data_IF_001961614277
#
_entry.id   IF_001961614277
#
_cell.length_a   1.000
_cell.length_b   1.000
_cell.length_c   1.000
_cell.angle_alpha   90.00
_cell.angle_beta   90.00
_cell.angle_gamma   90.00
#
_symmetry.space_group_name_H-M   'P 1'
#
loop_
_entity.id
_entity.type
_entity.pdbx_description
1 polymer ?
#
# COMPACT_ATOMS: atom_id res chain seq x y z
N UNK A 1 28.19 6.12 -15.25
CA UNK A 1 26.97 5.90 -14.15
C UNK A 1 25.82 4.32 -14.45
N UNK A 2 25.98 4.30 -12.77
CA UNK A 2 25.26 2.69 -12.67
C UNK A 2 23.77 2.91 -13.46
N UNK A 3 22.87 1.79 -13.89
CA UNK A 3 21.91 1.76 -13.93
C UNK A 3 20.92 2.34 -12.77
N UNK A 4 19.93 3.07 -13.13
CA UNK A 4 19.13 3.57 -12.11
C UNK A 4 18.07 2.33 -11.46
N UNK A 5 17.78 2.84 -10.41
CA UNK A 5 16.77 1.64 -9.33
C UNK A 5 15.29 2.17 -10.44
N UNK A 6 14.51 0.82 -10.91
CA UNK A 6 13.48 1.22 -11.76
C UNK A 6 12.11 1.09 -11.00
N UNK A 7 11.11 1.65 -10.63
CA UNK A 7 10.08 1.20 -10.35
C UNK A 7 8.90 1.04 -11.21
N UNK A 8 8.15 0.52 -11.13
CA UNK A 8 6.62 0.51 -11.59
C UNK A 8 5.37 0.75 -10.76
N UNK A 9 4.59 1.38 -11.35
CA UNK A 9 3.81 2.24 -10.10
C UNK A 9 2.16 1.85 -10.67
N UNK A 10 1.45 0.64 -9.58
CA UNK A 10 0.14 0.27 -9.90
C UNK A 10 -0.97 0.74 -9.23
N UNK A 11 -1.85 1.52 -9.65
CA UNK A 11 -3.22 2.22 -9.05
C UNK A 11 -4.23 2.21 -9.82
N UNK A 12 -5.60 2.31 -8.54
CA UNK A 12 -6.86 2.51 -9.27
C UNK A 12 -7.60 4.19 -9.58
N UNK A 13 -6.11 5.42 -9.15
CA UNK A 13 -6.94 6.46 -9.41
C UNK A 13 -7.84 6.97 -9.00
N UNK A 14 -8.35 6.27 -7.99
CA UNK A 14 -9.40 7.31 -7.56
C UNK A 14 -10.01 8.50 -6.06
N UNK A 15 -8.76 9.24 -6.03
CA UNK A 15 -8.64 10.27 -5.84
C UNK A 15 -7.49 10.31 -4.92
N UNK A 16 -7.60 11.49 -3.87
CA UNK A 16 -6.45 11.95 -3.46
C UNK A 16 -5.70 11.08 -2.37
N UNK A 17 -6.03 10.14 -2.07
CA UNK A 17 -5.15 8.59 -1.42
C UNK A 17 -4.31 8.40 -2.33
N UNK A 18 -4.63 8.07 -3.47
CA UNK A 18 -3.61 7.87 -4.64
C UNK A 18 -2.91 8.37 -5.13
N UNK A 19 -3.49 9.91 -5.00
CA UNK A 19 -2.79 10.79 -5.86
C UNK A 19 -1.59 11.58 -4.87
N UNK A 20 -1.57 11.73 -3.30
CA UNK A 20 -0.80 11.82 -2.38
C UNK A 20 0.25 10.86 -2.41
N UNK A 21 0.43 9.63 -2.74
CA UNK A 21 0.98 8.64 -2.31
C UNK A 21 1.90 8.57 -4.03
N UNK A 22 1.28 9.11 -4.73
CA UNK A 22 2.55 9.30 -6.50
C UNK A 22 3.00 10.56 -6.36
N UNK A 23 2.18 11.40 -5.63
CA UNK A 23 3.04 13.36 -5.37
C UNK A 23 4.44 12.90 -4.21
N UNK A 24 4.23 12.30 -3.10
CA UNK A 24 5.00 12.16 -2.53
C UNK A 24 6.05 11.60 -2.83
N UNK A 25 6.15 10.35 -3.56
CA UNK A 25 7.11 9.52 -4.18
C UNK A 25 7.75 10.82 -5.35
N UNK A 26 7.16 11.05 -6.19
CA UNK A 26 8.08 11.98 -7.24
C UNK A 26 8.32 13.22 -6.72
N UNK A 27 8.08 14.11 -5.41
CA UNK A 27 8.54 14.81 -4.50
C UNK A 27 10.28 14.44 -4.48
N UNK A 28 9.78 13.40 -3.66
CA UNK A 28 10.79 12.61 -3.17
C UNK A 28 12.07 12.35 -4.22
N UNK A 29 12.06 12.39 -5.45
CA UNK A 29 12.35 11.92 -6.66
C UNK A 29 13.39 13.40 -7.23
N UNK A 30 12.13 14.39 -7.31
CA UNK A 30 12.65 15.53 -7.57
C UNK A 30 13.41 16.13 -6.64
N UNK A 31 13.49 15.88 -5.19
CA UNK A 31 14.31 16.44 -4.18
C UNK A 31 15.85 15.68 -4.54
N UNK A 32 16.06 14.53 -5.08
CA UNK A 32 17.49 13.94 -4.47
C UNK A 32 16.87 12.95 -3.50
N UNK A 33 16.14 12.74 -2.62
CA UNK A 33 15.44 12.15 -1.44
C UNK A 33 15.66 10.39 -1.76
N UNK A 34 14.70 10.31 -2.87
CA UNK A 34 14.50 9.23 -3.70
C UNK A 34 15.62 9.17 -5.09
N UNK A 35 16.67 7.96 -5.43
CA UNK A 35 17.60 8.03 -6.31
C UNK A 35 16.70 6.79 -7.78
N UNK A 36 15.79 7.31 -7.74
CA UNK A 36 14.76 5.97 -8.76
C UNK A 36 14.24 6.46 -10.00
N UNK A 37 13.91 6.14 -10.74
CA UNK A 37 12.81 5.97 -11.90
C UNK A 37 11.46 5.39 -11.87
N UNK A 38 10.41 6.20 -12.20
CA UNK A 38 9.26 5.86 -12.58
C UNK A 38 9.26 5.63 -13.54
N UNK A 39 9.24 4.13 -13.86
CA UNK A 39 9.37 3.23 -15.36
C UNK A 39 8.01 3.67 -15.95
N UNK A 40 7.32 3.11 -15.00
CA UNK A 40 5.79 3.33 -15.55
C UNK A 40 4.56 3.62 -14.35
N UNK A 41 3.43 4.20 -14.55
CA UNK A 41 2.13 4.23 -13.90
C UNK A 41 0.95 3.21 -14.99
N UNK A 42 0.37 2.54 -14.19
CA UNK A 42 -0.52 1.85 -14.06
C UNK A 42 -1.53 1.93 -14.01
N UNK A 43 -2.53 2.42 -14.38
CA UNK A 43 -4.14 2.44 -13.95
C UNK A 43 -5.33 2.00 -14.40
N UNK A 44 -5.60 1.36 -13.73
CA UNK A 44 -6.68 0.24 -13.94
C UNK A 44 -8.38 0.49 -14.41
N UNK A 45 -8.42 1.98 -14.49
CA UNK A 45 -9.44 2.90 -14.75
C UNK A 45 -8.78 3.35 -16.32
N UNK A 46 -9.94 3.50 -16.94
CA UNK A 46 -9.71 4.54 -18.03
C UNK A 46 -10.12 6.40 -17.98
N UNK A 47 -9.70 7.16 -18.78
CA UNK A 47 -9.88 8.70 -18.99
C UNK A 47 -11.75 8.63 -18.97
N UNK A 48 -12.10 9.21 -18.29
CA UNK A 48 -13.66 10.02 -18.16
C UNK A 48 -14.77 8.84 -17.82
N UNK A 49 -13.94 7.96 -16.66
CA UNK A 49 -14.81 6.89 -16.01
C UNK A 49 -15.31 7.19 -14.65
N UNK A 50 -14.56 8.83 -14.03
CA UNK A 50 -14.70 9.72 -13.21
C UNK A 50 -13.60 10.80 -13.19
N UNK A 51 -14.26 12.02 -12.59
CA UNK A 51 -13.01 13.25 -12.48
C UNK A 51 -11.94 13.02 -11.72
N UNK A 52 -11.66 12.01 -10.87
CA UNK A 52 -10.84 11.84 -9.81
C UNK A 52 -9.65 10.52 -10.50
N UNK A 53 -10.35 9.71 -11.32
CA UNK A 53 -9.41 9.29 -12.26
C UNK A 53 -8.71 9.94 -13.02
N UNK A 54 -9.31 11.07 -13.78
CA UNK A 54 -9.16 11.69 -15.07
C UNK A 54 -7.75 12.80 -14.17
N UNK A 55 -7.93 13.43 -13.03
CA UNK A 55 -7.28 14.34 -12.48
C UNK A 55 -6.12 13.48 -11.98
N UNK A 56 -5.96 12.29 -11.64
CA UNK A 56 -4.98 10.94 -11.44
C UNK A 56 -4.10 11.37 -12.63
N UNK A 57 -4.58 10.85 -13.80
CA UNK A 57 -4.02 10.29 -14.86
C UNK A 57 -3.57 12.20 -15.68
N UNK A 58 -4.15 13.14 -15.58
CA UNK A 58 -3.26 14.06 -15.64
C UNK A 58 -2.25 14.64 -14.97
N UNK A 59 -2.26 13.98 -13.72
CA UNK A 59 -1.23 14.30 -12.75
C UNK A 59 0.13 13.25 -13.06
N UNK A 60 -0.32 12.18 -13.94
CA UNK A 60 1.18 11.37 -14.47
C UNK A 60 1.68 11.65 -15.62
N UNK A 61 0.78 11.96 -16.84
CA UNK A 61 0.89 13.12 -17.53
C UNK A 61 1.72 14.30 -17.59
N UNK A 62 1.33 15.24 -16.65
CA UNK A 62 1.69 16.56 -15.87
C UNK A 62 3.60 16.10 -15.41
N UNK A 63 3.86 14.70 -14.95
CA UNK A 63 5.04 14.69 -14.30
C UNK A 63 5.79 13.88 -15.67
N UNK A 64 5.45 13.90 -16.63
CA UNK A 64 6.26 12.72 -17.82
C UNK A 64 6.51 11.63 -17.89
N UNK A 65 5.51 10.71 -16.78
CA UNK A 65 5.51 9.80 -16.36
C UNK A 65 5.14 8.52 -18.05
N UNK A 66 5.56 7.52 -18.25
CA UNK A 66 5.12 6.98 -18.98
C UNK A 66 3.50 6.46 -18.26
N UNK A 67 2.22 6.26 -18.93
CA UNK A 67 1.12 5.99 -18.60
C UNK A 67 0.41 4.98 -18.96
N UNK A 68 -0.20 3.82 -18.55
CA UNK A 68 -0.96 2.95 -19.37
C UNK A 68 -2.09 2.56 -18.56
N UNK A 69 -3.47 3.01 -18.96
CA UNK A 69 -4.34 2.40 -18.70
C UNK A 69 -5.22 1.37 -19.41
N UNK A 70 -5.84 0.50 -18.32
CA UNK A 70 -6.74 -0.22 -18.68
C UNK A 70 -7.72 -0.68 -18.12
N UNK A 71 -8.97 -0.27 -18.27
CA UNK A 71 -10.64 -0.20 -17.49
C UNK A 71 -10.28 -1.48 -16.96
N UNK A 72 -10.68 -2.27 -15.37
CA UNK A 72 -10.98 -3.21 -15.19
C UNK A 72 -12.79 -3.21 -15.22
N UNK A 73 -13.43 -2.27 -14.88
CA UNK A 73 -14.91 -1.96 -15.16
C UNK A 73 -15.39 -2.06 -16.48
N UNK A 74 -14.82 -1.60 -17.27
CA UNK A 74 -15.30 -1.80 -18.93
C UNK A 74 -14.75 -3.38 -19.17
N UNK A 75 -13.73 -3.77 -18.92
CA UNK A 75 -13.39 -5.01 -19.22
C UNK A 75 -14.59 -6.20 -18.83
N UNK A 76 -14.76 -6.30 -17.56
CA UNK A 76 -15.91 -6.47 -16.79
C UNK A 76 -17.35 -6.89 -17.42
N UNK A 77 -17.57 -5.35 -18.09
CA UNK A 77 -19.00 -4.92 -18.13
C UNK A 77 -19.29 -5.30 -19.46
N UNK A 78 -18.33 -5.15 -20.64
CA UNK A 78 -18.13 -6.02 -21.64
C UNK A 78 -18.70 -7.44 -21.77
N UNK A 79 -18.20 -7.76 -20.32
CA UNK A 79 -18.24 -9.47 -20.71
C UNK A 79 -19.20 -9.86 -19.54
N UNK A 80 -20.47 -9.33 -19.02
CA UNK A 80 -21.37 -9.45 -18.18
C UNK A 80 -20.43 -10.21 -17.01
N UNK A 81 -19.69 -10.16 -16.45
CA UNK A 81 -19.02 -10.51 -15.55
C UNK A 81 -19.36 -9.93 -13.99
N UNK A 82 -19.32 -10.66 -13.33
CA UNK A 82 -20.07 -10.24 -11.64
C UNK A 82 -18.60 -9.86 -11.29
N UNK A 83 -18.88 -8.42 -9.74
CA UNK A 83 -17.39 -8.71 -9.20
C UNK A 83 -16.93 -9.60 -8.62
N UNK A 84 -15.79 -10.03 -8.47
CA UNK A 84 -15.43 -11.35 -7.61
C UNK A 84 -15.52 -11.50 -6.01
N UNK A 85 -15.97 -12.01 -5.85
CA UNK A 85 -15.73 -12.50 -4.18
C UNK A 85 -14.29 -12.26 -3.26
N UNK A 86 -13.80 -11.49 -2.83
CA UNK A 86 -12.56 -11.64 -2.51
C UNK A 86 -12.06 -12.90 -1.62
N UNK A 87 -13.39 -13.69 -1.22
CA UNK A 87 -12.81 -14.65 0.01
C UNK A 87 -12.70 -15.97 -0.91
N UNK A 88 -12.91 -15.85 -2.33
CA UNK A 88 -13.00 -16.98 -3.36
C UNK A 88 -11.75 -16.96 -4.21
N UNK A 89 -11.20 -17.59 -4.90
CA UNK A 89 -10.55 -18.08 -5.68
C UNK A 89 -10.87 -17.13 -7.01
N UNK A 90 -10.18 -16.03 -7.33
CA UNK A 90 -9.95 -15.37 -8.45
C UNK A 90 -10.45 -16.05 -10.11
N UNK A 91 -11.58 -15.42 -10.25
CA UNK A 91 -12.49 -16.48 -11.63
C UNK A 91 -11.66 -16.31 -12.66
N UNK A 92 -11.86 -17.01 -13.94
CA UNK A 92 -10.98 -16.94 -14.90
C UNK A 92 -10.89 -15.59 -15.86
N UNK A 93 -11.52 -15.11 -15.79
CA UNK A 93 -11.56 -13.62 -16.76
C UNK A 93 -10.97 -12.99 -16.03
N UNK A 94 -10.73 -13.12 -14.39
CA UNK A 94 -9.73 -11.54 -13.96
C UNK A 94 -8.58 -12.17 -13.73
N UNK A 95 -7.76 -13.89 -14.01
CA UNK A 95 -6.68 -13.90 -14.49
C UNK A 95 -6.95 -13.58 -15.56
N UNK A 96 -7.81 -13.55 -16.67
CA UNK A 96 -7.15 -13.27 -18.45
C UNK A 96 -7.01 -11.84 -18.55
N UNK A 97 -7.36 -10.90 -17.74
CA UNK A 97 -7.22 -9.62 -17.34
C UNK A 97 -6.32 -9.09 -17.06
N UNK A 98 -5.14 -9.01 -16.07
CA UNK A 98 -4.02 -9.61 -15.24
C UNK A 98 -3.23 -10.07 -16.50
N UNK A 99 -3.51 -10.99 -17.48
CA UNK A 99 -2.48 -10.86 -18.49
C UNK A 99 -2.65 -10.25 -19.39
N UNK A 100 -3.74 -10.02 -19.82
CA UNK A 100 -3.89 -8.43 -20.99
C UNK A 100 -3.08 -7.14 -20.43
N UNK A 101 -3.14 -6.59 -19.12
CA UNK A 101 -2.35 -5.69 -17.77
C UNK A 101 -1.11 -6.01 -18.57
N UNK A 102 -0.39 -7.21 -18.48
CA UNK A 102 1.17 -7.94 -18.41
C UNK A 102 1.36 -7.28 -19.91
N UNK A 103 0.51 -8.06 -20.61
CA UNK A 103 1.21 -7.69 -21.74
C UNK A 103 1.08 -6.25 -22.53
N UNK A 104 0.01 -5.39 -21.93
CA UNK A 104 0.79 -3.69 -22.26
C UNK A 104 1.59 -3.66 -21.31
N UNK A 105 2.03 -4.36 -20.43
CA UNK A 105 3.15 -3.60 -19.48
C UNK A 105 4.72 -4.61 -20.18
N UNK A 106 4.46 -4.87 -21.34
CA UNK A 106 5.59 -6.10 -21.89
C UNK A 106 7.05 -5.71 -21.97
N UNK A 107 6.70 -3.89 -22.52
CA UNK A 107 8.20 -3.32 -22.41
C UNK A 107 8.89 -2.85 -21.39
N UNK A 108 8.40 -2.43 -20.36
CA UNK A 108 8.53 -2.60 -18.79
C UNK A 108 9.33 -3.18 -18.11
N UNK A 109 10.62 -2.94 -17.14
CA UNK A 109 11.81 -4.03 -17.00
C UNK A 109 11.48 -3.41 -15.02
N UNK A 110 10.99 -3.24 -14.68
CA UNK A 110 10.90 -2.50 -13.66
C UNK A 110 11.50 -3.57 -12.45
N UNK A 111 11.95 -3.00 -11.17
CA UNK A 111 12.96 -3.72 -10.31
C UNK A 111 12.08 -3.85 -9.49
N UNK A 112 11.13 -3.33 -9.24
CA UNK A 112 10.36 -3.24 -8.21
C UNK A 112 8.87 -2.31 -8.31
N UNK A 113 7.41 -3.41 -8.07
CA UNK A 113 6.52 -2.74 -8.20
C UNK A 113 6.12 -2.28 -7.05
N UNK A 114 5.37 -1.07 -7.19
CA UNK A 114 4.33 -0.52 -5.92
C UNK A 114 2.67 -0.47 -6.31
N UNK A 115 2.10 -1.19 -5.50
CA UNK A 115 0.78 -1.14 -5.46
C UNK A 115 0.22 0.39 -4.54
N UNK A 116 -0.24 1.14 -5.43
CA UNK A 116 -0.64 2.50 -4.33
C UNK A 116 -2.16 2.73 -4.67
N UNK A 117 -2.87 2.48 -3.67
CA UNK A 117 -4.19 2.25 -3.93
C UNK A 117 -4.92 1.17 -4.79
N UNK A 118 -4.00 0.54 -5.23
CA UNK A 118 -4.57 -0.55 -6.18
C UNK A 118 -5.57 -1.47 -5.52
N UNK A 119 -6.94 -1.16 -5.96
CA UNK A 119 -8.12 -1.97 -5.58
C UNK A 119 -8.77 -3.74 -6.31
N UNK A 120 -7.43 -3.97 -6.65
CA UNK A 120 -7.84 -5.14 -7.21
C UNK A 120 -7.15 -6.72 -6.76
N UNK A 121 -7.53 -7.27 -6.16
CA UNK A 121 -6.48 -8.66 -6.23
C UNK A 121 -5.50 -9.10 -7.33
N UNK A 122 -3.96 -9.05 -6.87
CA UNK A 122 -3.28 -9.55 -8.16
C UNK A 122 -2.96 -10.68 -8.18
N UNK A 123 -3.31 -11.30 -9.53
CA UNK A 123 -3.22 -12.86 -9.85
C UNK A 123 -1.56 -13.75 -9.66
N UNK A 124 -1.82 -14.39 -9.59
CA UNK A 124 -0.60 -15.24 -9.07
C UNK A 124 0.20 -15.36 -10.34
N UNK A 125 0.17 -15.42 -11.50
CA UNK A 125 0.97 -14.70 -12.80
C UNK A 125 1.96 -13.65 -12.78
N UNK A 126 0.98 -12.26 -12.31
CA UNK A 126 1.81 -11.24 -12.03
C UNK A 126 2.46 -11.46 -11.10
N UNK A 127 2.07 -11.63 -9.31
CA UNK A 127 2.77 -12.05 -8.34
C UNK A 127 4.16 -12.85 -8.46
N UNK A 128 4.06 -13.66 -9.63
CA UNK A 128 5.69 -14.34 -10.22
C UNK A 128 6.19 -13.38 -10.69
N UNK A 129 5.95 -12.93 -12.35
CA UNK A 129 6.59 -11.99 -12.72
C UNK A 129 6.88 -10.87 -12.26
N UNK A 130 6.50 -10.13 -11.36
CA UNK A 130 6.91 -8.87 -11.04
C UNK A 130 7.44 -8.89 -9.54
N UNK A 131 8.30 -8.29 -8.65
CA UNK A 131 8.49 -8.33 -7.40
C UNK A 131 7.72 -6.94 -6.92
N UNK A 132 6.57 -6.89 -6.25
CA UNK A 132 5.33 -6.08 -5.95
C UNK A 132 5.53 -6.16 -4.54
N UNK A 133 5.06 -4.64 -4.48
CA UNK A 133 5.06 -4.42 -2.46
C UNK A 133 3.65 -3.41 -2.34
N UNK A 134 2.94 -3.85 -1.64
CA UNK A 134 1.26 -3.53 -1.12
C UNK A 134 1.86 -2.88 0.45
N UNK A 135 1.16 -1.53 0.64
CA UNK A 135 1.01 -0.89 1.51
C UNK A 135 -0.16 -1.44 1.82
N UNK A 136 0.26 -1.95 3.80
CA UNK A 136 -1.05 -2.40 4.54
C UNK A 136 -1.14 -1.80 6.30
N UNK A 137 -1.93 -0.92 6.25
CA UNK A 137 -2.06 -0.50 7.56
C UNK A 137 -2.42 -1.54 9.13
N UNK A 138 -0.96 -2.46 9.12
CA UNK A 138 -1.57 -3.47 9.80
C UNK A 138 0.29 -3.28 10.36
N UNK A 139 0.81 -3.43 11.44
CA UNK A 139 2.09 -4.30 12.13
C UNK A 139 2.28 -6.06 11.73
N UNK A 140 3.70 -5.75 11.44
CA UNK A 140 3.59 -7.93 11.28
C UNK A 140 2.80 -8.77 12.21
N UNK A 141 2.35 -9.21 11.46
CA UNK A 141 1.45 -10.25 12.44
C UNK A 141 0.11 -9.84 12.93
N UNK A 142 0.17 -8.56 12.55
CA UNK A 142 -1.11 -7.65 13.01
C UNK A 142 -2.40 -7.73 11.74
N UNK A 143 -3.81 -7.74 12.03
CA UNK A 143 -4.79 -7.88 11.82
C UNK A 143 -4.71 -7.92 10.08
N UNK A 144 -5.77 -8.40 9.43
CA UNK A 144 -5.93 -8.31 8.34
C UNK A 144 -7.16 -7.91 7.66
N UNK A 145 -7.16 -7.58 6.51
CA UNK A 145 -8.48 -6.99 6.04
C UNK A 145 -8.16 -5.17 5.59
N UNK A 146 -9.28 -4.20 5.69
CA UNK A 146 -9.50 -2.77 5.42
C UNK A 146 -8.88 -2.24 6.81
N UNK A 147 -8.59 -0.78 6.67
CA UNK A 147 -7.61 0.02 7.47
C UNK A 147 -9.22 0.16 8.68
N UNK A 148 -10.30 0.06 8.37
CA UNK A 148 -11.52 -0.06 9.47
C UNK A 148 -11.56 -1.39 10.39
N UNK A 149 -11.13 -2.64 9.42
CA UNK A 149 -11.06 -3.61 10.26
C UNK A 149 -10.36 -3.93 11.13
N UNK A 150 -9.32 -3.53 10.42
CA UNK A 150 -7.61 -3.54 11.30
C UNK A 150 -7.81 -2.57 12.63
N UNK A 151 -8.55 -1.49 13.01
CA UNK A 151 -8.77 -0.55 13.87
C UNK A 151 -9.45 -1.00 14.88
N UNK A 152 -10.65 -1.50 14.45
CA UNK A 152 -12.03 -2.32 15.36
C UNK A 152 -11.09 -3.13 15.81
N UNK A 153 -10.13 -4.24 15.52
CA UNK A 153 -9.50 -5.75 15.96
C UNK A 153 -9.01 -5.05 16.72
N UNK A 154 -7.77 -4.55 16.45
CA UNK A 154 -7.26 -3.68 17.59
C UNK A 154 -7.53 -3.17 19.07
N UNK A 155 -8.94 -2.25 18.59
CA UNK A 155 -9.90 -1.49 19.72
C UNK A 155 -10.15 -2.92 20.55
N UNK A 156 -10.87 -4.20 20.48
CA UNK A 156 -11.79 -5.45 20.55
C UNK A 156 -10.32 -6.05 21.51
N UNK A 157 -9.12 -6.28 20.63
CA UNK A 157 -7.70 -6.64 21.85
C UNK A 157 -7.15 -6.16 22.52
N UNK A 158 -8.13 -5.18 22.94
CA UNK A 158 -7.21 -3.59 24.08
C UNK A 158 -5.89 -3.57 23.69
N UNK A 159 -5.34 -3.42 21.87
CA UNK A 159 -3.30 -3.75 21.51
C UNK A 159 -2.94 -2.91 22.18
N UNK A 160 -1.32 -2.96 22.77
CA UNK A 160 -0.69 -2.11 23.04
C UNK A 160 -0.10 -1.01 21.91
N UNK A 161 -0.08 -2.03 20.81
CA UNK A 161 0.66 -1.48 19.37
C UNK A 161 -0.15 -1.36 18.42
N UNK A 162 -0.03 -0.66 17.74
CA UNK A 162 -0.08 -0.62 16.18
C UNK A 162 0.88 -0.53 14.90
N UNK A 163 1.17 -0.74 13.69
CA UNK A 163 1.98 -0.42 12.94
C UNK A 163 1.82 -0.22 11.64
N UNK A 164 2.52 0.35 10.44
CA UNK A 164 1.76 0.13 9.33
C UNK A 164 3.00 -0.51 8.47
N UNK A 165 2.69 -1.56 7.41
CA UNK A 165 4.04 -2.42 6.79
C UNK A 165 3.61 -2.28 5.46
N UNK A 166 4.92 -1.97 4.37
CA UNK A 166 5.11 -2.85 3.16
C UNK A 166 5.02 -4.33 2.93
N UNK A 167 4.30 -5.44 2.44
CA UNK A 167 4.40 -6.63 2.18
C UNK A 167 4.37 -6.89 0.69
N UNK A 168 5.27 -8.32 0.53
CA UNK A 168 5.38 -8.72 -0.50
C UNK A 168 3.94 -9.34 -1.26
N UNK A 169 3.44 -9.18 -2.72
CA UNK A 169 2.34 -9.46 -2.71
C UNK A 169 2.59 -10.90 -3.15
N UNK A 170 1.87 -11.78 -2.60
CA UNK A 170 1.35 -12.88 -3.13
C UNK A 170 0.07 -13.13 -3.78
N UNK A 171 0.05 -14.99 -3.97
CA UNK A 171 -1.56 -14.71 -4.33
C UNK A 171 -2.50 -14.91 -3.01
N UNK A 172 -1.84 -14.85 -2.14
CA UNK A 172 -2.80 -15.01 -1.04
C UNK A 172 -3.33 -13.30 -0.74
N UNK A 173 -4.54 -12.85 -0.05
CA UNK A 173 -4.40 -11.45 0.15
C UNK A 173 -3.73 -11.45 1.28
N UNK A 174 -3.01 -10.15 1.38
CA UNK A 174 -2.50 -9.45 2.45
C UNK A 174 -1.36 -10.03 3.42
N UNK A 175 -1.16 -11.41 2.90
CA UNK A 175 -0.29 -13.06 3.57
C UNK A 175 0.92 -12.76 3.10
N UNK A 176 1.31 -11.99 2.54
CA UNK A 176 3.06 -12.19 2.02
C UNK A 176 4.03 -11.49 2.60
N UNK A 177 5.32 -11.91 2.73
CA UNK A 177 6.18 -11.61 3.45
C UNK A 177 6.10 -10.00 4.24
N UNK A 178 6.38 -9.18 5.28
CA UNK A 178 6.24 -8.08 5.34
C UNK A 178 7.98 -7.43 4.90
N UNK A 179 8.23 -6.89 3.96
CA UNK A 179 9.35 -6.22 3.47
C UNK A 179 9.69 -5.14 4.88
N UNK A 180 9.08 -3.75 4.74
CA UNK A 180 9.57 -3.01 5.62
C UNK A 180 8.46 -2.56 6.66
N UNK A 181 8.62 -2.09 7.77
CA UNK A 181 7.51 -1.71 8.00
C UNK A 181 8.34 -0.36 9.34
N UNK A 182 6.89 0.01 10.41
CA UNK A 182 7.39 0.94 11.74
C UNK A 182 5.78 0.50 12.50
N UNK A 183 6.32 0.79 13.96
CA UNK A 183 5.65 0.23 14.57
C UNK A 183 5.05 1.86 15.51
N UNK A 184 3.99 1.72 16.19
CA UNK A 184 3.76 3.00 16.91
C UNK A 184 2.78 1.96 18.39
N UNK A 185 3.21 2.87 19.43
CA UNK A 185 2.08 2.51 21.08
C UNK A 185 1.08 3.30 20.48
N UNK A 186 -0.31 2.91 20.66
CA UNK A 186 -1.85 3.36 20.90
C UNK A 186 -1.91 3.26 22.48
N UNK A 187 -0.80 3.43 23.45
CA UNK A 187 -0.76 3.76 24.72
C UNK A 187 -0.07 4.56 25.05
N UNK A 188 -0.19 5.31 26.39
CA UNK A 188 0.35 6.34 26.89
C UNK A 188 -0.46 7.85 26.01
N UNK A 189 0.35 8.77 26.52
CA UNK A 189 -0.65 10.22 25.89
C UNK A 189 -0.19 9.81 24.17
N UNK A 190 -1.91 10.72 23.51
CA UNK A 190 -2.87 10.66 24.29
C UNK A 190 -3.72 9.68 24.33
N UNK A 191 -3.37 8.56 24.21
CA UNK A 191 -3.75 7.05 23.88
C UNK A 191 -4.68 6.97 24.95
N UNK A 192 -3.89 6.74 26.74
CA UNK A 192 -4.50 6.97 27.63
C UNK A 192 -5.75 7.33 27.87
N UNK A 193 -6.18 8.23 27.71
CA UNK A 193 -7.38 9.05 27.73
C UNK A 193 -8.74 8.09 26.98
N UNK A 194 -8.31 8.23 25.52
CA UNK A 194 -9.11 7.93 25.07
C UNK A 194 -9.57 6.11 24.86
N UNK A 195 -8.64 5.69 25.54
CA UNK A 195 -8.94 4.14 25.74
C UNK A 195 -10.12 3.88 27.53
N UNK A 196 -9.75 5.30 28.18
CA UNK A 196 -10.72 5.11 29.55
C UNK A 196 -11.94 5.78 29.25
N UNK A 197 -12.07 6.81 28.12
CA UNK A 197 -13.63 6.85 27.55
C UNK A 197 -14.19 5.58 26.49
N UNK A 198 -13.76 4.76 26.01
CA UNK A 198 -14.49 3.70 25.89
C UNK A 198 -14.34 2.53 26.98
N UNK A 199 -13.90 2.30 27.85
CA UNK A 199 -13.72 1.59 29.41
C UNK A 199 -15.25 1.02 29.82
N UNK A 200 -15.56 -0.19 29.39
CA UNK A 200 -16.71 -1.15 30.08
C UNK A 200 -17.74 -0.95 29.24
N UNK A 201 -17.51 -0.56 27.67
CA UNK A 201 -18.30 -0.70 26.31
C UNK A 201 -17.93 -1.76 25.74
N UNK A 202 -18.58 -2.39 24.87
CA UNK A 202 -18.13 -3.31 24.32
C UNK A 202 -17.82 -2.76 22.26
N UNK A 203 -17.08 -3.03 22.03
CA UNK A 203 -17.14 -3.44 20.87
C UNK A 203 -18.14 -2.70 19.65
N UNK A 204 -19.05 -3.60 19.71
CA UNK A 204 -20.43 -3.57 18.95
C UNK A 204 -21.06 -2.51 19.68
N UNK A 205 -21.51 -1.66 21.03
CA UNK A 205 -21.88 -0.82 21.29
C UNK A 205 -21.28 0.86 20.27
N UNK A 206 -19.66 0.61 20.47
CA UNK A 206 -19.34 1.55 20.32
C UNK A 206 -19.11 2.05 18.50
N UNK A 207 -19.61 0.88 17.86
CA UNK A 207 -19.37 0.97 16.72
C UNK A 207 -20.87 1.42 16.44
N UNK A 208 -21.77 0.90 17.05
CA UNK A 208 -23.16 1.65 16.89
C UNK A 208 -23.75 2.85 17.36
N UNK A 209 -23.01 3.35 18.51
CA UNK A 209 -23.29 4.81 18.94
C UNK A 209 -22.40 5.95 18.59
N UNK A 210 -21.22 6.06 17.96
CA UNK A 210 -19.80 6.43 17.32
C UNK A 210 -19.35 6.32 16.08
N UNK A 211 -19.47 4.90 15.35
CA UNK A 211 -18.74 4.13 14.48
C UNK A 211 -17.67 4.37 14.28
N UNK A 212 -17.09 5.12 12.85
CA UNK A 212 -15.61 6.25 13.02
C UNK A 212 -15.45 7.30 13.81
N UNK A 213 -16.82 7.90 14.06
CA UNK A 213 -16.27 8.92 14.46
C UNK A 213 -15.79 8.79 16.26
N UNK A 214 -15.34 8.07 16.38
CA UNK A 214 -15.16 7.23 17.61
C UNK A 214 -13.69 8.14 17.94
N UNK A 215 -13.36 8.81 19.12
CA UNK A 215 -11.76 9.42 19.37
C UNK A 215 -11.07 8.41 19.12
N UNK A 216 -11.14 7.44 20.10
CA UNK A 216 -9.71 6.21 19.64
C UNK A 216 -9.47 6.19 18.68
N UNK A 217 -10.72 5.84 18.02
CA UNK A 217 -10.88 4.83 16.06
C UNK A 217 -10.20 6.07 15.24
N UNK A 218 -10.28 7.30 15.69
CA UNK A 218 -9.72 8.78 15.23
C UNK A 218 -8.26 8.94 15.19
N UNK A 219 -8.16 8.92 16.45
CA UNK A 219 -6.82 9.04 16.77
C UNK A 219 -5.89 7.33 16.32
N UNK A 220 -6.39 6.51 16.13
CA UNK A 220 -5.36 5.74 15.94
C UNK A 220 -5.38 5.52 14.42
N UNK A 221 -6.95 6.20 13.56
CA UNK A 221 -6.34 5.86 12.45
C UNK A 221 -5.19 7.01 11.92
N UNK A 222 -5.79 8.52 12.51
CA UNK A 222 -4.41 9.67 12.34
C UNK A 222 -3.04 9.04 12.24
N UNK A 223 -2.84 8.45 13.75
CA UNK A 223 -1.20 8.35 13.92
C UNK A 223 -0.75 6.95 12.89
N UNK A 224 -1.70 6.07 12.17
CA UNK A 224 -0.87 5.15 11.46
C UNK A 224 -0.98 5.97 9.90
N UNK A 225 -1.62 6.99 9.58
CA UNK A 225 -1.67 7.60 8.19
C UNK A 225 -1.20 8.61 8.05
N UNK A 226 -0.23 9.21 9.01
CA UNK A 226 0.58 10.01 9.01
C UNK A 226 2.03 9.06 8.48
N UNK A 227 1.93 8.01 8.84
CA UNK A 227 3.34 7.13 8.73
C UNK A 227 3.11 6.05 7.31
N UNK A 228 2.00 6.07 6.72
CA UNK A 228 1.87 5.46 5.82
C UNK A 228 2.85 6.31 4.31
N UNK A 229 2.68 6.95 4.18
CA UNK A 229 3.42 8.12 3.44
C UNK A 229 5.41 7.98 3.46
N UNK A 230 5.44 8.63 4.60
CA UNK A 230 6.90 8.35 5.07
C UNK A 230 7.51 6.70 5.21
N UNK A 231 6.35 5.83 4.86
CA UNK A 231 6.94 4.22 4.83
C UNK A 231 7.29 4.14 3.60
N UNK A 232 6.68 4.56 2.32
CA UNK A 232 6.36 3.84 1.18
C UNK A 232 7.92 4.95 0.84
N UNK A 233 7.84 5.84 0.55
CA UNK A 233 9.28 6.59 0.35
C UNK A 233 10.59 5.46 1.03
N UNK A 234 10.17 5.27 2.64
CA UNK A 234 11.60 5.24 2.79
C UNK A 234 11.99 3.45 2.70
N UNK A 235 10.82 2.45 2.21
CA UNK A 235 10.85 1.10 1.10
C UNK A 235 11.39 1.22 0.25
N UNK A 236 11.35 2.07 -0.91
CA UNK A 236 11.90 2.30 -1.94
C UNK A 236 12.74 2.85 -1.97
N UNK A 237 13.56 3.90 -1.15
CA UNK A 237 14.76 3.88 -1.13
C UNK A 237 15.75 3.09 -0.33
N UNK A 238 14.58 2.13 0.27
CA UNK A 238 15.73 0.87 1.49
C UNK A 238 16.03 -0.63 0.16
N UNK A 239 15.09 -0.58 -0.85
CA UNK A 239 15.81 -1.55 -1.96
C UNK A 239 16.38 -0.84 -2.94
N UNK A 240 16.19 0.59 -3.40
CA UNK A 240 16.94 0.55 -4.13
C UNK A 240 18.72 1.13 -3.82
N UNK A 241 18.82 1.31 -2.55
CA UNK A 241 19.76 0.77 -1.86
C UNK A 241 20.46 -0.49 -1.53
N UNK A 242 19.73 -1.75 -1.88
CA UNK A 242 20.34 -2.83 -1.70
C UNK A 242 20.22 -3.07 -0.31
N UNK A 243 19.18 -2.15 0.99
CA UNK A 243 19.32 -2.69 2.71
C UNK A 243 18.36 -3.92 2.75
N UNK A 244 17.39 -3.86 1.95
CA UNK A 244 16.45 -4.83 1.64
C UNK A 244 16.08 -5.62 -0.05
N UNK A 245 15.67 -7.20 -0.38
CA UNK A 245 16.19 -7.82 -1.70
C UNK A 245 15.12 -8.61 -1.50
N UNK A 246 13.83 -8.97 -2.30
CA UNK A 246 12.89 -9.67 -2.22
C UNK A 246 13.87 -11.15 -3.11
N UNK A 247 13.34 -12.36 -2.48
CA UNK A 247 14.42 -13.63 -2.92
C UNK A 247 13.41 -14.13 -4.29
N UNK A 248 14.06 -15.19 -5.23
CA UNK A 248 13.14 -16.15 -5.92
C UNK A 248 12.04 -16.43 -5.29
N UNK A 249 12.19 -16.98 -4.26
CA UNK A 249 11.10 -17.74 -3.45
C UNK A 249 9.88 -16.81 -2.79
N UNK A 250 10.04 -15.38 -3.13
CA UNK A 250 9.07 -14.39 -3.01
C UNK A 250 9.54 -13.89 -1.11
N UNK A 251 10.58 -14.56 -0.83
CA UNK A 251 10.83 -14.28 0.71
C UNK A 251 11.33 -12.74 0.89
N UNK A 252 12.27 -12.19 1.96
CA UNK A 252 12.40 -10.60 2.02
C UNK A 252 13.97 -11.36 2.98
N UNK A 253 15.57 -10.75 2.55
CA UNK A 253 16.18 -10.92 2.85
C UNK A 253 16.70 -9.19 3.09
N UNK A 254 18.44 -9.19 4.19
CA UNK A 254 18.94 -7.93 4.20
C UNK A 254 19.91 -7.91 3.02
N UNK A 255 20.82 -7.00 3.57
CA UNK A 255 21.81 -6.69 2.39
C UNK A 255 22.69 -7.54 2.45
N UNK A 256 23.14 -8.61 3.39
CA UNK A 256 24.10 -9.92 3.78
C UNK A 256 23.29 -10.99 2.93
N UNK A 257 22.04 -10.88 2.77
CA UNK A 257 21.29 -12.19 1.98
C UNK A 257 21.16 -12.86 3.36
N UNK A 258 20.65 -12.67 4.35
CA UNK A 258 20.28 -13.22 5.60
C UNK A 258 18.61 -12.87 5.62
N UNK A 259 17.75 -14.21 5.67
CA UNK A 259 16.02 -13.71 5.33
C UNK A 259 16.05 -12.91 6.79
N UNK A 260 15.12 -12.17 6.90
CA UNK A 260 14.10 -11.61 7.79
C UNK A 260 13.04 -11.35 7.92
N UNK A 261 12.18 -11.03 9.32
CA UNK A 261 10.84 -11.19 9.32
C UNK A 261 10.08 -9.64 8.55
N UNK A 262 10.73 -8.43 8.21
CA UNK A 262 10.76 -7.37 7.97
C UNK A 262 11.55 -6.41 8.37
N UNK A 263 12.01 -5.73 7.72
CA UNK A 263 13.12 -4.49 7.83
C UNK A 263 12.37 -3.28 8.82
N UNK A 264 12.71 -3.06 9.87
CA UNK A 264 12.31 -2.11 10.86
C UNK A 264 12.37 -0.37 10.27
N UNK A 265 11.40 0.25 10.32
CA UNK A 265 12.09 1.22 9.73
C UNK A 265 10.88 2.49 10.98
N UNK A 266 11.22 1.88 11.98
CA UNK A 266 10.17 2.75 13.43
C UNK A 266 11.41 4.13 13.23
N UNK A 267 12.90 3.96 13.60
CA UNK A 267 12.94 5.11 14.14
C UNK A 267 13.10 6.34 13.28
N UNK A 268 13.28 6.06 11.56
CA UNK A 268 13.06 6.53 10.48
C UNK A 268 11.97 6.91 10.14
N UNK A 269 10.96 6.79 10.18
CA UNK A 269 9.30 7.15 10.05
C UNK A 269 9.16 8.23 11.27
N UNK A 270 9.67 7.61 12.65
CA UNK A 270 9.39 8.60 13.70
C UNK A 270 9.80 9.88 13.62
N UNK A 271 11.23 10.09 13.23
CA UNK A 271 11.59 11.12 12.65
C UNK A 271 11.40 12.12 11.59
N UNK A 272 10.93 11.74 10.40
CA UNK A 272 10.19 12.18 9.48
C UNK A 272 8.70 12.71 10.26
N UNK A 273 8.02 11.90 10.60
CA UNK A 273 6.65 12.62 11.71
C UNK A 273 7.00 13.94 12.21
N UNK A 274 8.07 13.55 12.78
CA UNK A 274 8.60 14.64 13.44
C UNK A 274 8.18 15.84 13.14
N UNK A 275 9.04 15.65 12.14
CA UNK A 275 9.41 17.10 11.08
C UNK A 275 8.64 17.49 10.45
N UNK A 276 7.32 16.86 9.71
CA UNK A 276 6.30 16.90 9.14
C UNK A 276 5.59 17.48 9.85
N UNK A 277 5.47 17.61 11.11
CA UNK A 277 4.59 18.14 12.43
C UNK A 277 5.04 19.74 12.89
N UNK A 278 6.48 19.65 12.89
CA UNK A 278 7.10 21.03 13.06
C UNK A 278 6.78 22.22 11.97
#
# INVERSE_FOLDING_TARGET
>A
MGRRYKIGWFSTGRGEGSRGLLRTVQEAIKTGQLDVDIEFVYCSRDRGETDATDGYLDMVEGYGIPLVSFSYQMYKAVRGMPNPDPLKPLPPWRLDYDREVMKRLKGFHPDLCVLAGFMLITGPEMCRRYDIINLHPAAPDGPVGTWQQVIWKLVEEEASTQGVKMHVAIPELDAGPTATYCLFSIRGKPFDRLWAEIRGKSVAEIKTDEGENNPLFKAIRRHGYVRELPLVVATIKSFSRGRVKITPDKKVADAAGRLINGYDLTAEIDEAVRNNLG
#
